data_IF_508744311718
#
_entry.id   IF_508744311718
#
_cell.length_a   1.000
_cell.length_b   1.000
_cell.length_c   1.000
_cell.angle_alpha   90.00
_cell.angle_beta   90.00
_cell.angle_gamma   90.00
#
_symmetry.space_group_name_H-M   'P 1'
#
loop_
_entity.id
_entity.type
_entity.pdbx_description
1 polymer ?
#
# COMPACT_ATOMS: atom_id res chain seq x y z
N UNK A 1 3.38 1.22 1.04
CA UNK A 1 3.23 2.52 2.57
C UNK A 1 2.45 3.55 2.14
N UNK A 2 1.26 4.13 2.59
CA UNK A 2 0.63 4.77 3.22
C UNK A 2 0.40 5.84 3.80
N UNK A 3 0.83 7.43 3.79
CA UNK A 3 0.20 8.27 5.03
C UNK A 3 -1.44 8.99 4.48
N UNK A 4 -2.43 9.17 4.89
CA UNK A 4 -3.66 9.21 4.94
C UNK A 4 -3.57 10.68 5.79
N UNK A 5 -3.82 11.98 5.23
CA UNK A 5 -4.09 12.83 5.79
C UNK A 5 -5.39 14.09 5.14
N UNK A 6 -6.11 14.35 5.95
CA UNK A 6 -7.18 14.92 5.29
C UNK A 6 -8.08 14.06 4.49
N UNK A 7 -8.10 12.79 4.91
CA UNK A 7 -9.10 11.73 3.81
C UNK A 7 -7.95 11.90 2.50
N UNK A 8 -7.22 12.14 2.40
CA UNK A 8 -6.33 12.15 1.01
C UNK A 8 -4.89 10.75 1.40
N UNK A 9 -5.11 9.43 0.96
CA UNK A 9 -4.45 8.58 1.20
C UNK A 9 -2.72 9.08 0.15
N UNK A 10 -2.00 9.00 -0.08
CA UNK A 10 -0.07 9.19 -0.57
C UNK A 10 0.45 8.13 -0.15
N UNK A 11 0.79 7.80 -1.31
CA UNK A 11 1.98 6.44 -1.28
C UNK A 11 3.04 6.83 -0.88
N UNK A 12 3.62 6.34 0.09
CA UNK A 12 5.48 6.80 0.09
C UNK A 12 6.32 5.65 -0.05
N UNK A 13 6.12 4.73 -0.65
CA UNK A 13 6.81 4.05 -1.20
C UNK A 13 6.62 3.24 -2.61
N UNK A 14 7.78 2.74 -3.07
CA UNK A 14 7.72 2.73 -5.03
C UNK A 14 7.68 1.33 -5.10
N UNK A 15 6.87 0.64 -5.57
CA UNK A 15 6.99 -0.76 -5.49
C UNK A 15 7.79 -1.24 -7.08
N UNK A 16 9.20 -2.39 -5.93
CA UNK A 16 9.96 -2.92 -7.11
C UNK A 16 9.63 -3.50 -7.38
N UNK A 17 8.68 -3.87 -8.53
CA UNK A 17 7.76 -4.23 -9.40
C UNK A 17 8.76 -3.96 -11.12
N UNK A 18 8.42 -5.32 -11.98
CA UNK A 18 8.65 -5.07 -13.48
C UNK A 18 7.61 -3.96 -14.21
N UNK A 19 5.96 -4.16 -13.46
CA UNK A 19 5.24 -3.59 -14.03
C UNK A 19 5.48 -1.85 -13.74
N UNK A 20 5.89 -1.28 -12.38
CA UNK A 20 6.31 -0.60 -12.03
C UNK A 20 7.18 0.31 -12.73
N UNK A 21 8.22 -0.73 -13.29
CA UNK A 21 9.58 -0.04 -14.40
C UNK A 21 9.09 -0.01 -15.51
N UNK A 22 7.86 -0.12 -16.17
CA UNK A 22 7.57 -0.62 -17.28
C UNK A 22 6.65 0.92 -17.36
N UNK A 23 5.82 1.14 -16.21
CA UNK A 23 5.43 2.29 -16.10
C UNK A 23 5.92 3.68 -16.18
N UNK A 24 7.21 3.55 -15.31
CA UNK A 24 8.29 4.94 -15.06
C UNK A 24 8.82 5.17 -16.55
N UNK A 25 8.97 3.90 -17.15
CA UNK A 25 10.07 4.35 -18.46
C UNK A 25 8.72 4.33 -19.70
N UNK A 26 7.31 4.47 -19.28
CA UNK A 26 6.45 5.43 -20.53
C UNK A 26 5.97 4.27 -21.19
N UNK A 27 6.30 2.58 -21.28
CA UNK A 27 6.01 1.73 -21.69
C UNK A 27 4.63 1.16 -21.96
N UNK A 28 4.19 1.43 -20.75
CA UNK A 28 2.77 1.25 -20.51
C UNK A 28 2.21 2.25 -19.99
N UNK A 29 0.70 2.83 -19.63
CA UNK A 29 0.43 3.53 -18.92
C UNK A 29 -0.08 3.02 -17.43
N UNK A 30 -0.06 4.02 -16.40
CA UNK A 30 -0.32 3.57 -14.73
C UNK A 30 -1.63 2.59 -14.60
N UNK A 31 -2.87 2.55 -15.43
CA UNK A 31 -3.88 1.96 -15.43
C UNK A 31 -3.49 0.55 -16.05
N UNK A 32 -2.91 0.62 -16.43
CA UNK A 32 -2.31 -0.93 -17.39
C UNK A 32 -1.81 -1.92 -16.45
N UNK A 33 -0.73 -1.78 -15.11
CA UNK A 33 -0.25 -2.13 -14.54
C UNK A 33 -0.84 -3.09 -13.39
N UNK A 34 -2.30 -2.57 -13.06
CA UNK A 34 -2.22 -3.22 -11.79
C UNK A 34 -3.52 -5.05 -13.27
N UNK A 35 -4.11 -4.34 -14.18
CA UNK A 35 -4.41 -5.83 -14.77
C UNK A 35 -3.25 -6.52 -16.27
N UNK A 36 -2.29 -6.49 -15.82
CA UNK A 36 -0.80 -6.75 -16.62
C UNK A 36 -0.64 -8.41 -15.94
N UNK A 37 -0.38 -9.17 -17.32
CA UNK A 37 -0.27 -10.58 -16.71
C UNK A 37 1.28 -10.43 -15.65
N UNK A 38 2.15 -9.85 -15.45
CA UNK A 38 3.12 -9.95 -14.90
C UNK A 38 3.43 -9.03 -13.69
N UNK A 39 1.79 -8.46 -13.03
CA UNK A 39 1.98 -7.22 -12.21
C UNK A 39 2.55 -8.08 -10.74
N UNK A 40 2.60 -9.66 -11.04
CA UNK A 40 3.26 -10.30 -9.60
C UNK A 40 4.53 -10.36 -9.26
N UNK A 41 5.15 -9.84 -11.00
CA UNK A 41 7.23 -10.24 -11.19
C UNK A 41 7.57 -8.91 -10.25
N UNK A 42 8.32 -9.37 -8.56
CA UNK A 42 9.04 -8.36 -8.38
C UNK A 42 10.58 -8.58 -8.72
N UNK A 43 11.37 -7.10 -8.99
CA UNK A 43 12.60 -6.68 -9.11
C UNK A 43 13.48 -6.17 -7.83
N UNK A 44 13.77 -6.53 -6.87
CA UNK A 44 14.34 -6.71 -6.00
C UNK A 44 13.42 -7.17 -4.38
N UNK A 45 14.37 -8.26 -3.69
CA UNK A 45 13.72 -8.80 -2.39
C UNK A 45 14.80 -9.58 -1.98
N UNK A 46 14.64 -9.62 -0.71
CA UNK A 46 15.85 -9.92 0.52
C UNK A 46 16.41 -11.50 -0.12
N UNK A 47 17.43 -11.84 0.02
CA UNK A 47 17.97 -13.09 -0.59
C UNK A 47 18.54 -14.02 -1.51
N UNK A 48 17.98 -12.78 -2.56
CA UNK A 48 18.53 -13.14 -4.09
C UNK A 48 19.75 -12.67 -3.99
N UNK A 49 20.24 -11.51 -3.44
CA UNK A 49 21.75 -11.15 -3.85
C UNK A 49 22.58 -10.82 -2.52
N UNK A 50 23.89 -11.08 -2.36
CA UNK A 50 24.57 -10.53 -1.58
C UNK A 50 24.59 -9.47 -0.83
N UNK A 51 23.95 -8.15 -1.24
CA UNK A 51 23.77 -6.93 -0.86
C UNK A 51 22.59 -6.68 -1.66
N UNK A 52 21.50 -6.20 -0.57
CA UNK A 52 20.13 -5.48 -1.81
C UNK A 52 20.20 -4.02 -0.72
N UNK A 53 20.61 -3.34 -1.76
CA UNK A 53 20.09 -1.87 -0.83
C UNK A 53 18.65 -1.54 -0.77
N UNK A 54 17.91 -0.82 0.69
CA UNK A 54 16.77 0.00 0.70
C UNK A 54 16.29 0.98 0.22
N UNK A 55 15.39 1.45 0.04
CA UNK A 55 15.02 2.73 -0.39
C UNK A 55 14.76 3.18 1.03
N UNK A 56 15.41 4.58 1.19
CA UNK A 56 14.31 5.70 2.28
C UNK A 56 13.74 6.89 2.03
N UNK A 57 12.72 6.79 2.97
CA UNK A 57 11.61 7.85 2.42
C UNK A 57 11.20 8.20 3.78
N UNK A 58 11.19 9.61 4.14
CA UNK A 58 10.44 10.39 5.40
C UNK A 58 9.49 11.39 4.99
N UNK A 59 8.45 10.97 6.26
CA UNK A 59 7.38 11.88 6.10
C UNK A 59 6.71 12.61 7.68
N UNK A 60 6.39 13.81 7.97
CA UNK A 60 6.50 14.28 9.17
C UNK A 60 4.87 13.96 9.42
N UNK A 61 4.81 13.36 10.51
CA UNK A 61 3.69 13.41 11.23
C UNK A 61 2.95 14.32 11.72
N UNK A 62 1.22 14.94 11.79
CA UNK A 62 0.66 15.24 12.38
C UNK A 62 -0.47 14.81 12.84
N UNK A 63 -1.23 15.71 14.15
CA UNK A 63 -2.36 14.95 14.36
C UNK A 63 -3.74 15.02 13.70
N UNK A 64 -4.22 13.52 13.67
CA UNK A 64 -5.29 12.93 12.74
C UNK A 64 -4.89 12.43 11.20
N UNK A 65 -3.22 12.12 11.64
CA UNK A 65 -2.80 11.47 10.39
C UNK A 65 -3.21 9.70 10.46
N UNK A 66 -3.35 9.30 9.54
CA UNK A 66 -2.74 7.81 9.58
C UNK A 66 -2.05 7.22 8.54
N UNK A 67 -0.70 6.67 9.15
CA UNK A 67 0.40 5.78 8.45
C UNK A 67 0.23 3.88 8.32
N UNK A 68 -0.15 3.60 7.54
CA UNK A 68 -0.52 2.49 6.61
C UNK A 68 0.87 1.57 6.65
N UNK A 69 0.99 0.46 6.53
CA UNK A 69 1.77 -0.51 6.23
C UNK A 69 0.94 -1.82 5.72
N UNK A 70 1.03 -2.15 4.39
CA UNK A 70 0.14 -3.20 3.65
C UNK A 70 1.26 -4.13 2.66
N UNK A 71 0.75 -5.48 2.38
CA UNK A 71 1.31 -6.29 1.47
C UNK A 71 0.11 -5.92 0.95
N UNK A 72 0.78 -6.66 -0.60
CA UNK A 72 0.07 -6.64 -2.21
C UNK A 72 -1.46 -6.96 -1.98
N UNK A 73 -1.44 -7.86 -1.33
CA UNK A 73 -2.79 -8.84 -0.79
C UNK A 73 -3.71 -7.47 -0.69
N UNK A 74 -3.53 -6.76 0.22
CA UNK A 74 -4.21 -5.64 0.43
C UNK A 74 -4.26 -4.63 -0.75
N UNK A 75 -3.33 -3.86 -1.04
CA UNK A 75 -3.20 -2.90 -1.99
C UNK A 75 -3.90 -2.98 -3.81
N UNK A 76 -3.77 -4.47 -3.85
CA UNK A 76 -4.26 -4.82 -5.20
C UNK A 76 -5.93 -4.37 -5.69
N UNK A 77 -6.60 -4.99 -4.18
CA UNK A 77 -8.27 -5.08 -4.24
C UNK A 77 -8.81 -3.59 -3.47
N UNK A 78 -8.26 -3.24 -2.70
CA UNK A 78 -8.45 -2.03 -2.00
C UNK A 78 -8.00 -0.59 -2.74
N UNK A 79 -8.68 0.15 -2.83
CA UNK A 79 -8.82 1.46 -4.09
C UNK A 79 -8.21 2.37 -2.64
N UNK A 80 -7.47 3.86 -3.38
CA UNK A 80 -7.21 4.68 -2.44
C UNK A 80 -8.69 5.59 -1.62
N UNK A 81 -9.13 5.63 -2.24
CA UNK A 81 -10.90 6.19 -1.35
C UNK A 81 -11.08 5.16 -0.95
N UNK A 82 -11.14 4.09 -0.64
CA UNK A 82 -11.35 2.84 0.17
C UNK A 82 -10.68 3.22 1.74
N UNK A 83 -9.33 3.33 1.53
CA UNK A 83 -7.92 3.48 2.39
C UNK A 83 -8.78 5.04 3.07
N UNK A 84 -9.06 6.13 2.55
CA UNK A 84 -9.01 7.11 3.00
C UNK A 84 -10.75 7.03 3.97
N UNK A 85 -11.74 6.20 2.98
CA UNK A 85 -12.78 5.76 3.83
C UNK A 85 -12.97 5.33 5.15
N UNK A 86 -11.82 3.85 5.16
CA UNK A 86 -11.90 3.62 6.39
C UNK A 86 -11.00 3.96 7.53
N UNK A 87 -10.22 4.90 7.44
CA UNK A 87 -8.92 5.76 7.99
C UNK A 87 -10.40 7.00 8.78
N UNK A 88 -10.96 7.30 8.22
CA UNK A 88 -12.17 8.38 8.70
C UNK A 88 -13.31 7.77 9.48
N UNK A 89 -13.44 6.36 9.23
CA UNK A 89 -14.65 5.71 10.18
C UNK A 89 -14.17 5.04 11.87
N UNK A 90 -12.70 4.67 11.84
CA UNK A 90 -11.55 4.32 12.56
C UNK A 90 -11.01 4.85 13.24
N UNK A 91 -10.89 5.04 14.64
CA UNK A 91 -10.11 5.93 15.53
C UNK A 91 -9.20 5.70 16.14
N UNK A 92 -9.43 3.80 16.11
CA UNK A 92 -8.63 2.60 16.77
C UNK A 92 -7.68 2.08 15.31
N UNK A 93 -6.36 1.55 15.74
CA UNK A 93 -5.91 1.33 14.62
C UNK A 93 -6.21 -0.62 14.84
N UNK A 94 -6.68 -1.09 15.78
CA UNK A 94 -7.04 -2.43 15.53
C UNK A 94 -8.40 -2.85 14.59
N UNK A 95 -9.53 -1.87 15.00
CA UNK A 95 -10.62 -2.08 14.51
C UNK A 95 -10.01 -1.52 12.69
N UNK A 96 -9.12 -0.45 12.83
CA UNK A 96 -9.09 0.04 11.20
C UNK A 96 -8.54 -1.41 10.29
N UNK A 97 -7.28 -2.10 10.72
CA UNK A 97 -6.24 -3.17 10.27
C UNK A 97 -7.66 -4.21 9.79
N UNK A 98 -9.04 -4.66 11.33
CA UNK A 98 -9.49 -5.49 10.86
C UNK A 98 -10.57 -5.37 9.93
N UNK A 99 -11.16 -3.91 9.60
CA UNK A 99 -11.79 -3.66 8.59
C UNK A 99 -11.48 -3.42 7.00
N UNK A 100 -10.22 -2.96 7.31
CA UNK A 100 -9.49 -3.43 5.53
C UNK A 100 -8.95 -4.89 5.69
N UNK A 101 -8.86 -5.65 6.57
CA UNK A 101 -8.62 -6.98 6.01
C UNK A 101 -10.22 -7.46 5.74
N UNK A 102 -10.92 -7.40 6.76
CA UNK A 102 -12.77 -7.76 6.31
C UNK A 102 -12.72 -7.57 4.35
N UNK A 103 -12.38 -6.08 4.43
CA UNK A 103 -13.10 -5.75 3.19
C UNK A 103 -12.04 -6.19 2.06
N UNK A 104 -10.76 -6.52 1.97
CA UNK A 104 -10.19 -7.00 1.14
C UNK A 104 -10.78 -8.33 0.76
N UNK A 105 -10.75 -9.54 1.82
CA UNK A 105 -11.47 -10.80 1.83
C UNK A 105 -12.99 -10.28 0.79
N UNK A 106 -13.97 -9.73 1.28
CA UNK A 106 -15.10 -9.56 0.41
C UNK A 106 -14.48 -9.21 -1.16
N UNK A 107 -13.55 -8.56 -1.48
CA UNK A 107 -13.07 -8.64 -2.76
C UNK A 107 -12.43 -9.70 -2.97
N UNK A 108 -12.44 -11.32 -2.62
CA UNK A 108 -11.92 -12.13 -2.65
C UNK A 108 -10.84 -12.90 -2.21
N UNK A 109 -10.08 -12.02 -1.49
CA UNK A 109 -8.94 -11.99 -1.26
C UNK A 109 -7.99 -12.86 -2.07
N UNK A 110 -7.39 -12.45 -2.58
CA UNK A 110 -6.36 -12.62 -3.69
C UNK A 110 -5.24 -13.08 -3.73
N UNK A 111 -4.76 -12.86 -2.15
CA UNK A 111 -3.73 -13.68 -1.70
C UNK A 111 -3.83 -13.02 0.44
N UNK A 112 -2.49 -13.28 0.89
CA UNK A 112 -2.03 -12.96 1.92
C UNK A 112 -2.08 -11.64 2.48
N UNK A 113 -2.62 -11.13 3.10
CA UNK A 113 -2.86 -9.70 3.44
C UNK A 113 -2.46 -9.55 5.09
N UNK A 114 -1.37 -8.50 5.10
CA UNK A 114 -1.68 -8.10 6.13
C UNK A 114 -1.24 -6.63 6.09
N UNK A 115 -1.37 -5.64 7.31
CA UNK A 115 -1.73 -4.80 7.38
C UNK A 115 -1.49 -4.18 8.61
N UNK A 116 -0.29 -3.24 9.15
CA UNK A 116 0.02 -2.90 10.06
C UNK A 116 -0.45 -1.07 10.37
N UNK A 117 -1.12 -0.32 11.08
CA UNK A 117 -1.40 1.32 11.46
C UNK A 117 -0.72 2.02 12.60
N UNK A 118 -0.35 3.12 12.53
CA UNK A 118 -0.14 4.01 13.21
C UNK A 118 -0.95 5.32 13.51
N UNK A 119 -1.68 5.50 14.15
CA UNK A 119 -2.64 6.50 14.24
C UNK A 119 -1.64 7.47 14.98
N UNK A 120 -1.81 9.62 14.20
CA UNK A 120 -0.95 10.27 14.98
C UNK A 120 -2.15 10.70 15.87
N UNK A 121 -2.14 11.02 16.88
CA UNK A 121 -3.19 11.47 18.01
C UNK A 121 -2.36 12.33 18.80
N UNK A 122 -3.30 13.08 19.46
CA UNK A 122 -2.57 14.61 20.06
C UNK A 122 -1.88 14.35 21.43
#
# INVERSE_FOLDING_TARGET
MYLIRNSRPVQLTEDHSVVNRLVARGVIPPEAARRHPDRHLITRALGVGALVPPDFTAADLRPGDSLLLCTDGLHSVISEGALALAASMHEDPEALCAALIQAANDRGGPDNITVAAALCRD
#
